data_IF_708631247856
#
_entry.id   IF_708631247856
#
_cell.length_a   1.000
_cell.length_b   1.000
_cell.length_c   1.000
_cell.angle_alpha   90.00
_cell.angle_beta   90.00
_cell.angle_gamma   90.00
#
_symmetry.space_group_name_H-M   'P 1'
#
loop_
_entity.id
_entity.type
_entity.pdbx_description
1 polymer ?
#
# COMPACT_ATOMS: atom_id res chain seq x y z
N UNK A 1 -3.65 -1.16 -9.70
CA UNK A 1 -4.84 -1.06 -8.97
C UNK A 1 -4.40 -0.34 -7.32
N UNK A 2 -5.63 0.64 -7.62
CA UNK A 2 -5.78 1.63 -6.08
C UNK A 2 -6.45 1.02 -5.04
N UNK A 3 -5.95 0.72 -3.80
CA UNK A 3 -6.82 0.49 -2.91
C UNK A 3 -7.43 1.43 -2.45
N UNK A 4 -7.58 2.80 -3.04
CA UNK A 4 -8.23 4.12 -2.75
C UNK A 4 -9.51 3.85 -3.60
N UNK A 5 -10.17 2.81 -4.45
CA UNK A 5 -11.66 2.60 -4.66
C UNK A 5 -12.10 1.86 -3.71
N UNK A 6 -11.43 1.68 -2.25
CA UNK A 6 -12.81 1.19 -1.52
C UNK A 6 -12.58 -0.31 -1.76
N UNK A 7 -12.04 -0.88 -2.62
CA UNK A 7 -11.96 -2.37 -3.14
C UNK A 7 -11.05 -3.80 -2.26
N UNK A 8 -10.92 -3.23 -0.97
CA UNK A 8 -10.03 -4.16 -0.61
C UNK A 8 -10.15 -5.81 -0.51
N UNK A 9 -11.19 -6.02 -0.57
CA UNK A 9 -11.49 -7.45 -1.16
C UNK A 9 -11.17 -8.08 -2.21
N UNK A 10 -10.68 -7.16 -3.36
CA UNK A 10 -10.16 -8.01 -4.36
C UNK A 10 -8.99 -7.82 -4.55
N UNK A 11 -7.79 -7.46 -3.19
CA UNK A 11 -6.52 -7.05 -3.39
C UNK A 11 -5.85 -8.48 -3.07
N UNK A 12 -6.23 -9.25 -2.61
CA UNK A 12 -5.46 -10.87 -2.61
C UNK A 12 -5.51 -11.38 -3.78
N UNK A 13 -6.75 -11.39 -4.45
CA UNK A 13 -7.58 -11.94 -5.70
C UNK A 13 -6.22 -11.82 -6.83
N UNK A 14 -6.03 -10.00 -6.60
CA UNK A 14 -5.57 -9.41 -7.98
C UNK A 14 -3.79 -9.55 -7.72
N UNK A 15 -3.54 -9.55 -6.70
CA UNK A 15 -1.72 -10.09 -6.57
C UNK A 15 -1.50 -11.38 -6.14
N UNK A 16 -2.51 -12.22 -6.41
CA UNK A 16 -3.13 -13.88 -7.23
C UNK A 16 -1.66 -13.76 -7.97
N UNK A 17 -2.51 -12.85 -9.13
CA UNK A 17 -1.94 -13.10 -10.53
C UNK A 17 -1.27 -11.71 -10.93
N UNK A 18 -0.77 -11.29 -10.24
CA UNK A 18 -0.08 -9.49 -11.18
C UNK A 18 0.85 -8.89 -9.79
N UNK A 19 2.04 -8.85 -9.77
CA UNK A 19 3.16 -8.69 -8.74
C UNK A 19 2.89 -7.11 -8.79
N UNK A 20 2.09 -6.39 -9.45
CA UNK A 20 1.99 -5.05 -8.72
C UNK A 20 0.22 -4.53 -8.01
N UNK A 21 0.25 -3.79 -8.01
CA UNK A 21 -0.74 -2.61 -7.73
C UNK A 21 0.09 -1.68 -8.57
N UNK A 22 0.04 -1.82 -10.28
CA UNK A 22 0.24 -0.59 -10.62
C UNK A 22 -0.67 0.48 -9.89
N UNK A 23 -0.42 1.28 -8.98
CA UNK A 23 -1.04 2.23 -8.86
C UNK A 23 -0.70 2.81 -10.03
N UNK A 24 -2.51 3.43 -10.06
CA UNK A 24 -3.17 3.77 -11.50
C UNK A 24 -1.79 4.67 -12.51
N UNK A 25 -1.71 4.09 -13.37
CA UNK A 25 -0.67 5.47 -14.58
C UNK A 25 -1.60 6.32 -14.26
N UNK A 26 -2.49 6.54 -13.90
CA UNK A 26 -3.39 8.24 -13.66
C UNK A 26 -2.44 8.31 -12.68
N UNK A 27 -2.44 10.28 -13.11
CA UNK A 27 -1.23 11.24 -12.18
C UNK A 27 -2.40 11.16 -10.48
N UNK A 28 -1.42 11.15 -9.56
CA UNK A 28 -1.49 11.93 -8.18
C UNK A 28 -3.12 12.90 -8.07
N UNK A 29 -3.36 13.38 -9.92
CA UNK A 29 -4.45 14.17 -9.85
C UNK A 29 -5.87 13.86 -9.49
N UNK A 30 -6.14 12.91 -10.20
CA UNK A 30 -7.11 11.71 -10.17
C UNK A 30 -7.19 11.39 -8.64
N UNK A 31 -6.49 11.14 -7.96
CA UNK A 31 -6.52 10.39 -6.91
C UNK A 31 -6.59 11.49 -5.59
N UNK A 32 -6.08 12.57 -6.13
CA UNK A 32 -6.42 13.94 -5.07
C UNK A 32 -7.94 14.41 -5.06
N UNK A 33 -8.26 13.97 -6.60
CA UNK A 33 -9.82 14.56 -6.50
C UNK A 33 -11.11 12.85 -5.66
N UNK A 34 -10.62 11.98 -5.74
CA UNK A 34 -11.33 11.07 -4.97
C UNK A 34 -11.39 11.27 -3.63
N UNK A 35 -10.45 11.53 -2.96
CA UNK A 35 -10.04 12.43 -1.40
C UNK A 35 -10.66 13.27 -1.14
N UNK A 36 -11.22 14.52 -1.66
CA UNK A 36 -11.09 15.63 -1.71
C UNK A 36 -13.18 16.05 -1.91
N UNK A 37 -13.82 16.38 -1.33
CA UNK A 37 -15.22 17.49 -1.70
C UNK A 37 -14.52 18.79 -2.04
N UNK A 38 -13.09 19.11 -1.87
CA UNK A 38 -12.08 20.33 -1.82
C UNK A 38 -11.43 20.24 -3.21
N UNK A 39 -10.63 21.63 -3.30
CA UNK A 39 -9.87 21.48 -4.65
C UNK A 39 -8.28 21.36 -4.45
N UNK A 40 -8.07 20.67 -5.96
CA UNK A 40 -7.13 19.81 -6.54
C UNK A 40 -5.52 20.35 -5.78
N UNK A 41 -5.42 21.48 -5.26
CA UNK A 41 -4.32 21.99 -4.76
C UNK A 41 -4.03 21.48 -3.47
N UNK A 42 -4.25 21.20 -2.23
CA UNK A 42 -3.79 21.26 -1.06
C UNK A 42 -3.32 20.03 -1.13
N UNK A 43 -3.65 18.68 -1.45
CA UNK A 43 -2.99 17.41 -1.20
C UNK A 43 -1.64 17.24 -2.20
N UNK A 44 -1.48 18.07 -3.18
CA UNK A 44 -0.49 18.18 -4.15
C UNK A 44 0.56 19.14 -3.63
N UNK A 45 0.10 19.65 -3.09
CA UNK A 45 1.10 20.98 -2.39
C UNK A 45 2.76 20.42 -2.01
N UNK A 46 2.59 18.99 -1.43
CA UNK A 46 3.71 18.37 -0.74
C UNK A 46 4.68 17.91 -1.83
N UNK A 47 4.26 17.64 -3.25
CA UNK A 47 4.68 16.85 -4.23
C UNK A 47 5.25 18.12 -5.45
N UNK A 48 4.56 19.53 -5.19
CA UNK A 48 5.00 20.70 -6.08
C UNK A 48 6.10 21.55 -5.38
N UNK A 49 5.87 21.30 -3.93
CA UNK A 49 6.75 21.65 -3.42
C UNK A 49 8.27 20.68 -3.33
N UNK A 50 7.96 19.66 -3.89
CA UNK A 50 9.88 18.70 -3.97
C UNK A 50 10.02 17.86 -2.84
N UNK A 51 8.88 17.78 -1.50
CA UNK A 51 9.03 16.91 -0.02
C UNK A 51 8.93 16.00 -0.29
N UNK A 52 7.91 15.30 -1.78
CA UNK A 52 8.24 13.97 -1.78
C UNK A 52 7.85 13.59 -2.90
N UNK A 53 7.79 12.45 -3.90
CA UNK A 53 7.74 11.63 -4.92
C UNK A 53 5.66 11.40 -4.98
N UNK A 54 5.42 11.33 -6.15
CA UNK A 54 3.95 11.01 -6.17
C UNK A 54 3.83 10.08 -5.60
N UNK A 55 4.57 9.01 -6.48
CA UNK A 55 4.47 7.69 -5.60
C UNK A 55 4.34 7.13 -4.25
N UNK A 56 5.30 7.88 -3.72
CA UNK A 56 5.48 8.35 -2.17
C UNK A 56 4.08 8.77 -1.57
N UNK A 57 3.77 9.40 -2.02
CA UNK A 57 2.76 10.34 -1.66
C UNK A 57 1.32 9.55 -1.82
N UNK A 58 0.98 8.60 -2.95
CA UNK A 58 -0.02 7.73 -3.11
C UNK A 58 0.29 7.03 -2.09
N UNK A 59 1.14 6.19 -1.66
CA UNK A 59 1.55 5.08 -0.49
C UNK A 59 1.07 5.36 0.84
N UNK A 60 1.11 6.34 0.76
CA UNK A 60 1.01 7.26 2.54
C UNK A 60 -0.73 7.40 2.10
N UNK A 61 -1.53 8.16 1.30
CA UNK A 61 -2.59 8.38 1.01
C UNK A 61 -3.39 7.11 1.11
N UNK A 62 -2.98 5.95 0.56
CA UNK A 62 -3.75 4.74 0.89
C UNK A 62 -3.69 4.34 2.03
N UNK A 63 -2.79 4.71 2.85
CA UNK A 63 -2.75 4.38 4.43
C UNK A 63 -3.55 4.90 5.47
N UNK A 64 -3.70 6.49 4.68
CA UNK A 64 -4.66 7.24 5.82
C UNK A 64 -6.20 7.14 4.85
N UNK A 65 -6.54 6.48 4.11
CA UNK A 65 -7.62 6.17 3.60
C UNK A 65 -8.15 4.87 4.04
N UNK A 66 -6.92 3.56 4.34
CA UNK A 66 -7.54 2.23 4.65
C UNK A 66 -7.98 2.66 5.82
N UNK A 67 -7.64 3.56 6.95
CA UNK A 67 -8.02 3.76 8.09
C UNK A 67 -9.36 4.83 8.35
N UNK A 68 -9.37 5.82 7.69
CA UNK A 68 -10.35 6.79 7.86
C UNK A 68 -11.71 6.21 7.35
N UNK A 69 -11.82 5.70 6.29
CA UNK A 69 -13.35 4.88 6.02
C UNK A 69 -13.65 4.20 6.92
N UNK A 70 -13.19 3.74 8.24
CA UNK A 70 -13.82 3.09 8.75
C UNK A 70 -14.74 3.48 10.03
N UNK A 71 -14.74 4.95 9.93
CA UNK A 71 -15.48 6.06 10.70
C UNK A 71 -16.73 6.85 9.99
N UNK A 72 -17.08 6.60 9.08
CA UNK A 72 -18.40 7.46 8.39
C UNK A 72 -18.93 6.71 7.70
N UNK A 73 -19.01 5.69 7.47
CA UNK A 73 -19.66 4.44 6.24
C UNK A 73 -20.39 3.30 7.08
N UNK A 74 -21.81 3.05 7.43
CA UNK A 74 -22.44 2.15 7.53
C UNK A 74 -21.91 1.15 6.70
N UNK A 75 -21.51 0.46 6.28
CA UNK A 75 -21.09 -0.81 5.27
C UNK A 75 -22.13 -1.26 4.55
N UNK A 76 -22.36 -0.77 3.36
CA UNK A 76 -22.94 -1.64 2.53
C UNK A 76 -22.08 -2.34 1.51
N UNK A 77 -20.97 -2.77 2.01
CA UNK A 77 -20.16 -3.66 1.19
C UNK A 77 -19.64 -4.62 2.69
N UNK A 78 -20.18 -4.70 3.74
CA UNK A 78 -19.22 -5.81 4.47
C UNK A 78 -17.63 -5.91 4.94
N UNK A 79 -17.04 -4.96 4.29
CA UNK A 79 -15.52 -4.79 4.28
C UNK A 79 -15.05 -4.29 6.03
N UNK A 80 -14.38 -5.62 6.79
CA UNK A 80 -13.75 -5.87 7.62
C UNK A 80 -12.64 -4.83 7.93
N UNK A 81 -12.60 -4.31 9.21
CA UNK A 81 -11.09 -3.90 9.70
C UNK A 81 -10.03 -5.04 9.34
N UNK A 82 -10.40 -6.09 9.72
CA UNK A 82 -9.22 -7.19 9.42
C UNK A 82 -8.74 -7.20 7.44
N UNK A 83 -10.09 -7.20 6.64
CA UNK A 83 -9.68 -6.91 5.33
C UNK A 83 -8.94 -5.89 4.94
N UNK A 84 -9.16 -4.93 5.31
CA UNK A 84 -8.26 -3.56 5.38
C UNK A 84 -6.85 -3.76 5.61
N UNK A 85 -6.73 -4.08 7.03
CA UNK A 85 -5.08 -4.44 7.12
C UNK A 85 -4.63 -5.70 6.45
N UNK A 86 -5.20 -6.55 5.85
CA UNK A 86 -4.68 -7.94 5.27
C UNK A 86 -4.46 -6.98 3.36
N UNK A 87 -5.58 -6.24 3.25
CA UNK A 87 -5.04 -5.51 1.76
C UNK A 87 -3.51 -4.89 1.98
N UNK A 88 -3.36 -4.15 3.11
CA UNK A 88 -2.72 -3.20 3.42
C UNK A 88 -0.79 -3.86 3.35
N UNK A 89 -0.88 -5.49 4.26
CA UNK A 89 -0.50 -6.46 4.13
C UNK A 89 0.39 -6.82 3.03
N UNK A 90 -0.70 -7.55 2.19
CA UNK A 90 -0.44 -7.64 0.62
C UNK A 90 0.53 -6.89 -0.36
N UNK A 91 -0.40 -5.45 -0.39
CA UNK A 91 -0.31 -3.81 -0.93
C UNK A 91 1.65 -4.07 -0.60
N UNK A 92 2.00 -3.85 0.67
CA UNK A 92 3.07 -3.34 1.21
C UNK A 92 4.08 -4.79 0.97
N UNK A 93 3.53 -5.86 1.01
CA UNK A 93 4.98 -6.90 0.88
C UNK A 93 4.86 -7.31 -0.92
N UNK A 94 4.28 -6.42 -1.83
CA UNK A 94 4.09 -6.71 -3.01
C UNK A 94 5.05 -5.64 -3.56
N UNK A 95 5.84 -4.99 -2.81
CA UNK A 95 6.11 -3.19 -3.45
C UNK A 95 8.12 -3.48 -3.05
N UNK A 96 9.01 -2.92 -3.38
CA UNK A 96 9.81 -2.94 -2.72
C UNK A 96 10.03 -1.40 -1.89
N UNK A 97 9.44 -0.83 -1.77
CA UNK A 97 9.43 0.68 -0.76
C UNK A 97 9.46 0.43 0.72
N UNK A 98 10.42 1.28 0.94
CA UNK A 98 10.64 1.93 1.99
C UNK A 98 9.29 2.23 3.24
N UNK A 99 9.08 1.05 4.50
CA UNK A 99 8.15 1.71 5.35
C UNK A 99 7.66 3.36 5.49
N UNK A 100 6.97 3.45 5.65
CA UNK A 100 6.35 4.89 6.02
C UNK A 100 6.20 5.56 7.58
N UNK A 101 6.89 6.00 7.69
CA UNK A 101 7.64 6.43 9.18
C UNK A 101 6.23 7.32 9.86
N UNK A 102 5.70 7.62 11.51
CA UNK A 102 5.06 8.30 12.01
C UNK A 102 5.71 9.88 11.57
N UNK A 103 6.97 10.08 11.81
CA UNK A 103 7.24 11.47 11.37
C UNK A 103 7.44 12.29 10.16
N UNK A 104 7.17 11.00 8.60
CA UNK A 104 7.10 11.43 7.36
C UNK A 104 5.94 11.43 7.17
N UNK A 105 4.74 10.61 7.86
CA UNK A 105 3.27 10.84 7.78
C UNK A 105 2.66 12.39 8.21
N UNK A 106 3.26 12.67 9.28
CA UNK A 106 3.11 14.05 9.78
C UNK A 106 3.60 15.05 9.29
N UNK A 107 4.73 14.66 8.82
CA UNK A 107 5.46 15.98 8.19
C UNK A 107 4.58 16.31 6.61
N UNK A 108 4.18 15.38 6.14
CA UNK A 108 3.76 15.46 4.56
C UNK A 108 2.12 15.97 4.87
N UNK A 109 1.02 15.50 5.98
CA UNK A 109 -0.22 15.11 5.74
C UNK A 109 -0.62 15.95 7.22
N UNK A 110 0.13 16.56 8.02
CA UNK A 110 -0.26 16.85 9.40
C UNK A 110 -1.08 18.35 9.17
N UNK A 111 -0.90 18.95 8.38
CA UNK A 111 -1.85 20.34 7.76
C UNK A 111 -3.33 20.01 7.53
N UNK A 112 -3.24 18.50 7.12
CA UNK A 112 -4.59 18.77 6.53
C UNK A 112 -5.33 17.50 7.97
N UNK A 113 -4.57 16.60 8.54
CA UNK A 113 -5.58 15.51 8.97
C UNK A 113 -4.33 15.55 10.72
N UNK A 114 -5.77 15.99 11.37
CA UNK A 114 -5.40 15.74 12.96
C UNK A 114 -4.57 14.85 13.43
N UNK A 115 -3.25 15.12 14.15
CA UNK A 115 -2.29 14.07 14.97
C UNK A 115 -2.63 13.08 15.69
N UNK A 116 -4.18 12.88 16.15
CA UNK A 116 -4.63 11.51 16.84
C UNK A 116 -4.96 10.73 15.52
N UNK A 117 -5.43 11.13 14.21
CA UNK A 117 -5.87 10.76 13.02
C UNK A 117 -4.77 9.84 12.70
N UNK A 118 -3.53 10.39 11.96
CA UNK A 118 -2.53 10.50 11.97
C UNK A 118 -1.76 9.36 12.72
N UNK A 119 -1.74 8.72 13.85
CA UNK A 119 -1.22 8.29 14.64
C UNK A 119 -1.97 7.25 14.84
N UNK A 120 -2.99 7.08 14.82
CA UNK A 120 -4.12 5.62 14.31
C UNK A 120 -3.64 4.92 13.21
N UNK A 121 -3.77 5.89 12.33
CA UNK A 121 -3.85 5.13 10.51
C UNK A 121 -1.85 4.58 11.06
N UNK A 122 -1.38 5.14 11.11
CA UNK A 122 0.08 4.74 11.35
C UNK A 122 0.05 3.64 11.97
N UNK A 123 -0.63 3.36 13.31
CA UNK A 123 -0.45 2.31 14.34
C UNK A 123 -1.23 1.16 13.57
N UNK A 124 -2.13 1.60 13.20
CA UNK A 124 -3.16 0.30 12.01
C UNK A 124 -1.81 -0.15 11.16
N UNK A 125 -1.53 0.49 10.34
CA UNK A 125 -0.41 0.00 9.17
C UNK A 125 0.78 -0.25 9.60
N UNK A 126 1.39 -0.09 10.68
CA UNK A 126 2.75 -0.62 11.60
C UNK A 126 1.89 -1.96 11.87
N UNK A 127 0.98 -2.06 12.43
CA UNK A 127 0.33 -3.74 12.99
C UNK A 127 0.29 -4.29 11.72
N UNK A 128 -0.58 -3.93 10.73
CA UNK A 128 -0.64 -4.51 9.06
C UNK A 128 0.41 -5.09 8.45
N UNK A 129 1.58 -3.98 8.43
CA UNK A 129 2.81 -4.75 7.89
C UNK A 129 3.79 -5.17 8.65
N UNK A 130 3.75 -5.67 9.71
CA UNK A 130 4.86 -5.89 10.68
C UNK A 130 5.72 -5.02 11.16
N UNK A 131 6.15 -4.22 10.99
CA UNK A 131 7.30 -3.24 10.87
C UNK A 131 7.56 -2.22 12.17
N UNK A 132 8.71 -2.29 12.74
CA UNK A 132 8.60 -1.44 14.42
C UNK A 132 9.63 -0.53 14.44
N UNK A 133 10.37 -0.19 12.86
CA UNK A 133 11.89 0.69 13.28
C UNK A 133 10.85 2.46 13.03
N UNK A 134 11.17 3.03 14.02
CA UNK A 134 11.04 4.75 13.87
C UNK A 134 11.75 5.37 12.57
N UNK A 135 12.79 4.95 11.86
CA UNK A 135 13.47 5.58 11.39
C UNK A 135 13.09 4.82 9.55
N UNK A 136 13.15 5.86 8.99
CA UNK A 136 13.10 5.14 7.44
C UNK A 136 14.41 4.28 7.20
N UNK A 137 13.98 3.10 7.26
CA UNK A 137 15.04 1.86 6.28
C UNK A 137 14.71 1.36 4.82
N UNK A 138 15.26 0.77 4.04
CA UNK A 138 15.52 -0.19 3.63
C UNK A 138 15.03 -1.17 3.42
N UNK A 139 14.13 -2.06 2.86
CA UNK A 139 13.68 -3.65 2.97
C UNK A 139 14.85 -4.49 2.69
N UNK A 140 14.69 -5.32 3.72
CA UNK A 140 15.58 -6.37 3.56
C UNK A 140 16.03 -7.07 2.00
N UNK A 141 16.59 -7.63 2.01
CA UNK A 141 17.51 -7.89 0.51
C UNK A 141 16.31 -9.16 0.22
N UNK A 142 15.86 -10.08 1.14
CA UNK A 142 15.32 -11.14 1.40
C UNK A 142 13.61 -10.74 0.35
N UNK A 143 13.29 -9.18 0.97
CA UNK A 143 12.05 -8.30 0.19
C UNK A 143 12.39 -7.97 -0.96
N UNK A 144 13.39 -7.53 -1.53
CA UNK A 144 13.97 -7.05 -2.81
C UNK A 144 13.58 -7.89 -3.83
N UNK A 145 14.42 -9.21 -3.11
CA UNK A 145 14.47 -10.33 -4.26
C UNK A 145 13.07 -10.93 -4.93
N UNK A 146 11.95 -11.23 -3.42
CA UNK A 146 10.32 -11.08 -3.46
C UNK A 146 9.82 -10.18 -5.26
N UNK A 147 10.36 -9.14 -4.90
CA UNK A 147 9.43 -8.13 -5.98
C UNK A 147 10.00 -8.24 -7.08
N UNK A 148 11.31 -8.74 -7.57
CA UNK A 148 12.57 -8.35 -8.55
C UNK A 148 11.51 -10.25 -8.83
N UNK A 149 11.49 -11.13 -8.40
CA UNK A 149 11.16 -12.44 -8.86
C UNK A 149 9.67 -12.35 -9.46
N UNK A 150 8.60 -11.77 -8.46
CA UNK A 150 7.43 -11.85 -8.72
C UNK A 150 7.73 -11.06 -9.74
N UNK A 151 8.19 -9.49 -10.47
CA UNK A 151 7.93 -8.67 -11.32
C UNK A 151 8.27 -9.77 -12.67
N UNK A 152 9.36 -10.83 -12.72
CA UNK A 152 10.03 -10.83 -13.77
C UNK A 152 8.76 -11.98 -14.42
N UNK A 153 8.17 -13.17 -13.56
CA UNK A 153 7.33 -13.96 -13.66
C UNK A 153 5.57 -13.05 -14.42
N UNK A 154 5.25 -12.27 -13.33
CA UNK A 154 4.07 -11.04 -13.98
C UNK A 154 4.46 -10.70 -15.41
N UNK A 155 5.86 -10.02 -15.85
CA UNK A 155 6.06 -9.65 -17.16
C UNK A 155 6.06 -10.57 -18.20
N UNK A 156 6.32 -12.07 -17.74
CA UNK A 156 5.93 -13.20 -18.41
C UNK A 156 4.74 -13.81 -18.20
N UNK A 157 3.76 -13.47 -17.58
CA UNK A 157 2.50 -14.02 -17.66
C UNK A 157 2.08 -15.07 -17.05
N UNK A 158 3.55 -15.82 -16.07
CA UNK A 158 3.66 -16.99 -15.40
C UNK A 158 3.40 -16.55 -13.74
N UNK A 159 2.97 -15.53 -13.67
CA UNK A 159 1.82 -15.58 -12.28
C UNK A 159 0.59 -16.27 -11.97
N UNK A 160 -0.23 -17.39 -10.81
CA UNK A 160 0.72 -17.63 -10.04
C UNK A 160 1.94 -18.88 -10.61
N UNK A 161 1.70 -19.31 -11.39
CA UNK A 161 1.67 -20.90 -11.99
C UNK A 161 3.22 -21.56 -11.75
N UNK A 162 4.06 -20.12 -12.40
CA UNK A 162 5.40 -20.62 -12.63
C UNK A 162 6.62 -20.03 -11.30
N UNK A 163 5.82 -19.62 -10.27
CA UNK A 163 6.17 -19.55 -8.98
C UNK A 163 6.31 -21.78 -8.17
N UNK A 164 5.95 -22.13 -8.63
CA UNK A 164 5.57 -23.86 -8.44
C UNK A 164 6.49 -23.87 -9.36
N UNK A 165 6.92 -23.97 -10.56
CA UNK A 165 7.69 -24.26 -10.99
C UNK A 165 9.58 -23.90 -10.64
N UNK A 166 9.79 -23.13 -9.68
CA UNK A 166 10.83 -22.56 -9.54
C UNK A 166 11.87 -23.59 -8.44
N UNK A 167 11.35 -25.06 -8.43
CA UNK A 167 12.15 -25.51 -7.78
C UNK A 167 12.41 -25.13 -6.37
N UNK A 168 11.86 -24.08 -5.60
CA UNK A 168 11.80 -23.65 -4.60
C UNK A 168 11.41 -24.47 -3.30
N UNK A 169 11.70 -24.28 -2.22
CA UNK A 169 10.97 -25.09 -1.08
C UNK A 169 9.83 -24.35 -0.69
N UNK A 170 9.12 -24.87 -0.35
CA UNK A 170 7.01 -24.42 0.09
C UNK A 170 7.36 -23.22 0.52
N UNK A 171 8.38 -22.45 1.98
CA UNK A 171 8.33 -21.60 2.63
C UNK A 171 8.29 -20.80 1.71
N UNK A 172 9.65 -20.76 1.00
CA UNK A 172 9.63 -19.76 0.10
C UNK A 172 8.96 -19.64 -0.86
N UNK A 173 8.06 -20.40 -1.72
CA UNK A 173 6.77 -20.45 -2.48
C UNK A 173 6.01 -19.62 -2.06
N UNK A 174 5.46 -19.97 -0.59
CA UNK A 174 4.28 -19.01 0.23
C UNK A 174 4.84 -17.79 0.46
N UNK A 175 5.91 -17.54 0.49
CA UNK A 175 6.51 -16.25 0.49
C UNK A 175 6.56 -15.22 -0.67
N UNK A 176 6.83 -15.63 -1.76
CA UNK A 176 6.43 -15.51 -3.16
C UNK A 176 5.17 -15.51 -3.51
N UNK A 177 4.16 -16.41 -2.88
CA UNK A 177 2.76 -16.25 -3.00
C UNK A 177 2.06 -15.22 -2.52
N UNK A 178 2.81 -14.08 -1.28
CA UNK A 178 2.51 -13.47 -0.41
C UNK A 178 1.33 -14.12 0.55
N UNK A 179 1.77 -15.20 0.80
CA UNK A 179 1.07 -16.02 1.86
C UNK A 179 1.56 -16.29 3.11
N UNK A 180 2.64 -16.21 3.38
CA UNK A 180 3.66 -15.99 4.14
C UNK A 180 3.26 -14.78 5.95
#
# INVERSE_FOLDING_TARGET
MCMITGKFDLVAVLLRYRDAPRFAIFPCEDMAMYMTRQPRARLLEPVFEGLISSRRLLLLLQIIRSFLEGSSVRTITGVTHATRSEALRLVWNSIPDSYITFDEMTRICGRKYGITNLRNAHYTYRKAVLFDSPFIQPRSLKQYCRTIIRRLLNDNHLLPDGIDCLGLPNDLKLFLKLQS
#
